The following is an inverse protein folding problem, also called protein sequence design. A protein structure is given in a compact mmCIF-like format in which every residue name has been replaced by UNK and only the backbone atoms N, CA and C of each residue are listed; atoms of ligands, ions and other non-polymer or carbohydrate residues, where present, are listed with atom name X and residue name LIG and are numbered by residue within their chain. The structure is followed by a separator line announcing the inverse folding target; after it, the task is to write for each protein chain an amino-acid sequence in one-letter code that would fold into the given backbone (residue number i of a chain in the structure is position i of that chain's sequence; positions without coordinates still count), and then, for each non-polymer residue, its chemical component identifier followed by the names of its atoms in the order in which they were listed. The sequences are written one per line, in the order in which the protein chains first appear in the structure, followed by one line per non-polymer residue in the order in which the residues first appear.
data_IF_497780227689
#
_entry.id   IF_497780227689
#
_cell.length_a   1.000
_cell.length_b   1.000
_cell.length_c   1.000
_cell.angle_alpha   90.00
_cell.angle_beta   90.00
_cell.angle_gamma   90.00
#
_symmetry.space_group_name_H-M   'P 1'
#
loop_
_entity.id
_entity.type
_entity.pdbx_description
1 polymer ?
#
# COMPACT_ATOMS: atom_id res chain seq x y z
N UNK A 1 -10.83 -23.05 -18.84
CA UNK A 1 -10.66 -21.98 -18.14
C UNK A 1 -9.56 -21.96 -18.15
N UNK A 2 -8.44 -21.09 -19.08
CA UNK A 2 -6.78 -21.45 -18.97
C UNK A 2 -6.18 -21.04 -17.37
N UNK A 3 -5.38 -21.07 -16.95
CA UNK A 3 -4.39 -21.04 -15.76
C UNK A 3 -4.15 -19.91 -16.18
N UNK A 4 -4.40 -18.80 -15.54
CA UNK A 4 -4.03 -17.29 -15.42
C UNK A 4 -2.41 -17.45 -15.19
N UNK A 5 -0.91 -17.14 -15.96
CA UNK A 5 0.34 -16.97 -15.57
C UNK A 5 0.53 -15.92 -14.89
N UNK A 6 1.48 -16.39 -14.23
CA UNK A 6 2.23 -15.57 -12.71
C UNK A 6 2.66 -14.12 -13.04
N UNK A 7 3.39 -13.83 -14.77
CA UNK A 7 3.38 -12.86 -15.45
C UNK A 7 2.13 -12.13 -15.82
N UNK A 8 0.82 -12.82 -16.76
CA UNK A 8 -0.45 -12.13 -16.29
C UNK A 8 -0.87 -11.40 -15.07
N UNK A 9 -0.67 -12.18 -13.86
CA UNK A 9 -1.47 -11.49 -12.40
C UNK A 9 -0.67 -10.76 -12.70
N UNK A 10 0.51 -10.31 -12.34
CA UNK A 10 1.33 -9.36 -12.50
C UNK A 10 1.00 -8.07 -13.45
N UNK A 11 0.92 -7.90 -14.59
CA UNK A 11 0.42 -7.04 -15.64
C UNK A 11 -1.09 -6.88 -15.10
N UNK A 12 -2.21 -7.52 -14.71
CA UNK A 12 -3.38 -7.62 -14.46
C UNK A 12 -3.79 -6.43 -13.03
N UNK A 13 -2.73 -6.51 -12.47
CA UNK A 13 -2.11 -6.08 -10.71
C UNK A 13 -1.45 -4.34 -11.64
N UNK A 14 -0.82 -4.85 -12.36
CA UNK A 14 -0.14 -3.09 -12.49
C UNK A 14 -1.16 -2.89 -13.18
N UNK A 15 -2.24 -3.04 -13.98
CA UNK A 15 -3.20 -2.11 -14.99
C UNK A 15 -4.26 -1.78 -13.78
N UNK A 16 -4.47 -2.48 -12.81
CA UNK A 16 -5.35 -1.97 -11.58
C UNK A 16 -4.78 -0.97 -11.08
N UNK A 17 -3.66 -1.10 -11.01
CA UNK A 17 -2.98 0.40 -9.60
C UNK A 17 -2.79 1.24 -10.87
N UNK A 18 -2.28 1.43 -11.88
CA UNK A 18 -2.25 2.39 -13.16
C UNK A 18 -3.66 2.98 -13.32
N UNK A 19 -4.92 2.48 -13.36
CA UNK A 19 -6.10 2.84 -14.02
C UNK A 19 -6.63 3.28 -12.14
N UNK A 20 -6.63 3.44 -11.37
CA UNK A 20 -6.98 3.72 -9.88
C UNK A 20 -7.28 5.10 -10.40
N UNK A 21 -7.66 5.92 -10.24
CA UNK A 21 -8.08 7.13 -10.49
C UNK A 21 -7.14 8.21 -8.83
N UNK A 22 -6.46 9.27 -8.99
CA UNK A 22 -6.30 9.87 -8.21
C UNK A 22 -6.83 10.62 -7.26
N UNK A 23 -8.46 10.22 -7.11
CA UNK A 23 -9.43 11.49 -6.54
C UNK A 23 -9.70 9.88 -5.87
N UNK A 24 -9.31 8.60 -5.77
CA UNK A 24 -9.78 7.99 -4.66
C UNK A 24 -8.86 7.28 -3.76
N UNK A 25 -8.96 7.43 -2.46
CA UNK A 25 -8.18 7.37 -2.07
C UNK A 25 -8.25 6.02 -1.04
N UNK A 26 -8.16 4.83 -1.41
CA UNK A 26 -8.98 3.72 -1.27
C UNK A 26 -7.58 2.51 -1.09
N UNK A 27 -6.83 2.56 -1.91
CA UNK A 27 -5.29 1.78 -1.88
C UNK A 27 -4.03 2.40 -2.69
N UNK A 28 -3.04 2.34 -2.41
CA UNK A 28 -1.87 3.26 -3.17
C UNK A 28 -0.88 1.89 -3.18
N UNK A 29 -0.43 1.67 -4.61
CA UNK A 29 -0.09 0.60 -5.22
C UNK A 29 1.86 0.92 -5.34
N UNK A 30 2.54 0.30 -4.59
CA UNK A 30 3.94 0.16 -5.23
C UNK A 30 4.76 -1.11 -5.14
N UNK A 31 5.92 -0.63 -5.63
CA UNK A 31 6.91 -1.79 -5.63
C UNK A 31 8.44 -1.92 -4.74
N UNK A 32 8.41 -2.62 -3.93
CA UNK A 32 9.71 -2.74 -3.39
C UNK A 32 10.91 -3.32 -3.67
N UNK A 33 12.38 -2.55 -4.87
CA UNK A 33 13.53 -2.99 -5.53
C UNK A 33 13.97 -3.94 -4.25
N UNK A 34 13.94 -4.05 -3.09
CA UNK A 34 14.61 -5.44 -2.37
C UNK A 34 14.05 -6.51 -2.06
N UNK A 35 12.82 -6.43 -1.99
CA UNK A 35 12.13 -7.70 -1.84
C UNK A 35 11.74 -8.48 -3.53
N UNK A 36 12.24 -7.25 -4.64
CA UNK A 36 11.49 -7.41 -5.97
C UNK A 36 10.01 -7.62 -5.73
N UNK A 37 9.21 -7.52 -5.38
CA UNK A 37 7.74 -7.59 -4.98
C UNK A 37 6.93 -5.61 -5.15
N UNK A 38 6.04 -6.28 -5.81
CA UNK A 38 4.65 -5.44 -5.88
C UNK A 38 3.68 -5.67 -4.29
N UNK A 39 3.17 -4.38 -3.97
CA UNK A 39 2.44 -4.34 -2.81
C UNK A 39 1.38 -3.33 -2.76
N UNK A 40 0.33 -3.28 -2.48
CA UNK A 40 -0.77 -1.96 -2.44
C UNK A 40 -0.90 -1.83 -0.23
N UNK A 41 -1.19 -0.95 -0.16
CA UNK A 41 -1.70 -0.44 1.33
C UNK A 41 -3.28 0.39 1.22
N UNK A 42 -3.77 -0.40 1.77
CA UNK A 42 -5.14 0.17 1.72
C UNK A 42 -5.06 0.96 2.73
N UNK A 43 -6.16 2.42 2.88
CA UNK A 43 -6.10 3.55 3.54
C UNK A 43 -6.37 2.99 5.16
N UNK A 44 -7.58 1.69 5.07
CA UNK A 44 -7.66 1.15 6.29
C UNK A 44 -7.09 0.84 7.21
N UNK A 45 -5.17 0.33 6.32
CA UNK A 45 -4.18 0.10 7.12
C UNK A 45 -3.81 0.46 8.20
N UNK A 46 -3.56 2.12 7.75
CA UNK A 46 -3.12 2.73 8.86
C UNK A 46 -4.00 2.59 10.53
N UNK A 47 -5.64 1.99 10.15
CA UNK A 47 -5.91 2.60 11.45
C UNK A 47 -5.27 1.34 12.72
N UNK A 48 -4.76 0.38 11.55
CA UNK A 48 -3.88 -0.29 12.99
C UNK A 48 -2.75 -0.22 13.89
N UNK A 49 -2.46 1.27 13.43
CA UNK A 49 -1.11 1.36 13.95
C UNK A 49 -1.66 2.89 14.96
N UNK A 50 -0.42 3.18 15.50
CA UNK A 50 -0.36 4.71 16.31
C UNK A 50 0.58 5.11 15.08
N UNK A 51 1.36 6.55 15.85
CA UNK A 51 1.93 7.45 14.71
C UNK A 51 3.65 6.74 14.58
N UNK A 52 4.13 6.09 15.46
CA UNK A 52 5.28 5.41 15.45
C UNK A 52 5.25 3.89 14.82
N UNK A 53 3.65 3.85 14.59
CA UNK A 53 3.79 2.27 13.80
C UNK A 53 3.79 1.15 14.62
N UNK A 54 3.59 1.68 15.91
CA UNK A 54 2.93 0.23 16.87
C UNK A 54 1.44 -0.12 17.08
N UNK A 55 1.08 -0.97 17.25
CA UNK A 55 -0.55 -1.75 17.11
C UNK A 55 -0.78 -0.53 18.79
N UNK A 56 -1.78 -0.37 18.72
CA UNK A 56 -2.17 0.88 20.14
C UNK A 56 -2.80 -0.24 21.19
N UNK A 57 -2.33 0.05 22.60
CA UNK A 57 -2.93 -1.03 23.79
C UNK A 57 -4.26 -0.75 23.65
N UNK A 58 -5.24 0.49 22.98
CA UNK A 58 -6.82 0.46 23.32
C UNK A 58 -7.46 -0.22 21.68
N UNK A 59 -6.52 -1.06 20.40
CA UNK A 59 -7.19 -1.42 19.36
C UNK A 59 -6.56 -2.95 19.88
N UNK A 60 -7.45 -3.73 19.01
CA UNK A 60 -7.52 -5.09 18.42
C UNK A 60 -7.34 -5.16 16.63
N UNK A 61 -6.46 -5.81 16.57
CA UNK A 61 -6.41 -5.78 14.81
C UNK A 61 -7.16 -7.92 14.56
N UNK A 62 -7.55 -8.06 13.98
CA UNK A 62 -7.77 -8.77 13.12
C UNK A 62 -6.66 -9.94 11.80
N UNK A 63 -6.08 -8.97 11.95
CA UNK A 63 -4.33 -9.51 10.79
C UNK A 63 -3.52 -10.03 11.93
N UNK A 64 -3.21 -11.37 11.28
CA UNK A 64 -2.13 -11.87 11.74
C UNK A 64 -0.63 -10.44 12.11
N UNK A 65 0.11 -10.99 13.35
CA UNK A 65 0.93 -10.01 13.59
C UNK A 65 2.59 -10.05 13.09
N UNK A 66 2.35 -11.05 11.68
CA UNK A 66 3.58 -11.21 11.11
C UNK A 66 2.91 -10.54 9.72
N UNK A 67 1.65 -10.54 9.13
CA UNK A 67 1.31 -9.03 8.49
C UNK A 67 1.41 -7.67 8.60
N UNK A 68 1.01 -7.41 10.12
CA UNK A 68 1.15 -6.30 10.92
C UNK A 68 2.92 -5.86 10.91
N UNK A 69 3.68 -6.57 11.00
CA UNK A 69 4.88 -6.43 10.71
C UNK A 69 5.21 -6.07 9.80
N UNK A 70 4.87 -6.73 8.44
CA UNK A 70 5.38 -6.40 7.02
C UNK A 70 4.97 -4.65 7.18
N UNK A 71 3.26 -4.60 7.36
CA UNK A 71 2.70 -3.56 7.33
C UNK A 71 3.20 -2.36 7.46
N UNK A 72 3.97 -2.12 8.70
CA UNK A 72 4.65 -1.46 9.69
C UNK A 72 5.85 -1.38 9.20
N UNK A 73 6.31 -1.63 8.73
CA UNK A 73 7.53 -1.74 8.20
C UNK A 73 7.57 -1.15 6.86
N UNK A 74 7.01 -1.41 6.11
CA UNK A 74 6.84 -1.09 4.52
C UNK A 74 6.33 1.03 4.77
N UNK A 75 5.22 0.70 5.56
CA UNK A 75 4.43 2.34 5.63
C UNK A 75 5.64 3.13 6.42
N UNK A 76 6.58 2.58 7.44
CA UNK A 76 7.82 3.39 8.20
C UNK A 76 8.72 3.66 6.89
N UNK A 77 9.14 2.56 5.58
CA UNK A 77 9.81 3.57 4.53
C UNK A 77 9.40 4.47 3.74
N UNK A 78 7.86 4.32 3.43
CA UNK A 78 7.13 5.08 2.95
C UNK A 78 7.60 6.67 3.29
N UNK A 79 7.20 6.42 5.14
CA UNK A 79 7.24 7.63 5.49
C UNK A 79 8.51 8.51 5.57
N UNK A 80 9.88 7.41 5.55
CA UNK A 80 11.13 7.53 5.38
C UNK A 80 11.67 8.21 4.18
N UNK A 81 10.37 8.35 3.06
CA UNK A 81 11.09 8.20 1.53
C UNK A 81 11.95 7.44 0.79
N UNK A 82 12.34 6.23 1.45
CA UNK A 82 12.93 5.20 1.11
C UNK A 82 12.94 4.72 -0.28
N UNK A 83 14.10 5.11 -1.06
CA UNK A 83 14.00 5.27 -2.63
C UNK A 83 13.88 3.81 -3.10
N UNK A 84 14.19 2.53 -2.43
CA UNK A 84 13.93 1.63 -3.07
C UNK A 84 12.75 1.26 -2.99
N UNK A 85 11.21 2.04 -2.44
CA UNK A 85 10.21 1.74 -2.75
C UNK A 85 9.64 3.31 -3.48
N UNK A 86 8.74 2.18 -4.41
CA UNK A 86 8.47 2.58 -5.94
C UNK A 86 6.70 3.56 -5.89
N UNK A 87 6.36 4.23 -5.82
CA UNK A 87 4.76 4.59 -5.66
C UNK A 87 4.76 3.89 -7.29
N UNK A 88 3.39 3.72 -7.83
CA UNK A 88 2.77 3.62 -9.33
C UNK A 88 2.03 4.88 -9.10
N UNK A 89 2.20 5.88 -10.04
CA UNK A 89 1.48 6.53 -10.51
C UNK A 89 -0.17 6.17 -11.28
N UNK A 90 -1.23 7.09 -9.99
CA UNK A 90 -2.26 6.83 -10.80
C UNK A 90 -3.21 7.27 -11.52
N UNK A 91 -4.15 7.33 -11.81
CA UNK A 91 -4.53 7.94 -13.51
C UNK A 91 -5.07 9.34 -12.88
N UNK A 92 -4.84 10.11 -13.74
CA UNK A 92 -5.59 11.55 -13.75
C UNK A 92 -6.86 11.13 -14.16
N UNK A 93 -7.76 12.28 -14.04
CA UNK A 93 -8.76 12.47 -14.32
C UNK A 93 -9.63 12.62 -15.54
N UNK A 94 -8.58 12.85 -16.46
CA UNK A 94 -8.64 13.00 -18.20
C UNK A 94 -7.56 11.88 -18.56
N UNK A 95 -7.06 11.31 -18.42
CA UNK A 95 -6.10 10.31 -18.61
C UNK A 95 -6.92 9.00 -19.26
N UNK A 96 -5.98 9.02 -20.73
CA UNK A 96 -6.92 7.63 -21.54
C UNK A 96 -6.35 6.67 -21.07
N UNK A 97 -7.51 5.55 -20.72
CA UNK A 97 -7.50 4.44 -19.92
C UNK A 97 -7.95 3.14 -21.21
N UNK A 98 -7.28 3.36 -22.20
CA UNK A 98 -7.56 2.35 -23.57
C UNK A 98 -5.86 1.07 -22.66
N UNK A 99 -6.16 -0.01 -23.11
CA UNK A 99 -5.54 -0.93 -22.59
C UNK A 99 -4.31 -0.72 -23.14
N UNK A 100 -4.16 -0.38 -24.70
CA UNK A 100 -2.79 0.08 -25.19
C UNK A 100 -1.94 1.39 -24.19
N UNK A 101 -2.42 2.42 -24.29
CA UNK A 101 -1.89 3.21 -23.17
C UNK A 101 -1.19 2.93 -21.78
N UNK A 102 -2.41 1.51 -20.93
CA UNK A 102 -1.80 1.27 -19.63
C UNK A 102 -0.88 0.39 -20.34
N UNK A 103 -0.71 -0.65 -21.54
CA UNK A 103 0.42 -1.14 -21.93
C UNK A 103 1.66 -0.44 -21.79
N UNK A 104 1.84 0.23 -22.70
CA UNK A 104 2.87 1.40 -22.57
C UNK A 104 3.64 1.92 -21.56
N UNK A 105 2.32 2.32 -19.86
CA UNK A 105 2.68 3.19 -19.17
C UNK A 105 3.54 2.00 -18.09
N UNK A 106 2.42 1.10 -18.23
CA UNK A 106 3.11 -0.34 -17.38
C UNK A 106 5.07 -0.52 -18.32
N UNK A 107 5.03 -1.03 -19.33
CA UNK A 107 6.32 -0.63 -19.85
C UNK A 107 7.28 0.27 -19.79
N UNK A 108 6.79 1.41 -19.40
CA UNK A 108 7.81 2.27 -19.26
C UNK A 108 8.03 2.85 -17.52
N UNK A 109 7.39 2.28 -16.72
CA UNK A 109 7.48 1.80 -15.42
C UNK A 109 8.38 0.60 -15.06
N UNK A 110 8.23 -0.55 -15.77
CA UNK A 110 9.36 -1.74 -15.78
C UNK A 110 10.38 -1.05 -16.23
N UNK A 111 10.54 -0.54 -17.31
CA UNK A 111 11.92 -0.29 -17.69
C UNK A 111 12.83 1.24 -16.74
N UNK A 112 12.35 1.81 -16.55
CA UNK A 112 12.80 3.16 -15.64
C UNK A 112 13.08 2.75 -14.38
N UNK A 113 12.59 1.86 -14.13
CA UNK A 113 12.82 1.15 -12.74
C UNK A 113 13.74 -0.51 -12.93
N UNK A 114 14.34 -0.84 -13.91
CA UNK A 114 14.34 -2.01 -13.97
C UNK A 114 14.33 -3.35 -13.36
N UNK A 115 12.49 -3.54 -13.55
CA UNK A 115 11.93 -4.36 -13.07
C UNK A 115 11.36 -5.26 -14.13
N UNK A 116 12.02 -6.98 -13.65
CA UNK A 116 11.90 -8.03 -14.64
C UNK A 116 10.85 -8.88 -14.24
N UNK A 117 9.52 -9.11 -14.77
CA UNK A 117 7.91 -9.44 -14.11
C UNK A 117 8.25 -10.57 -14.16
N UNK A 118 9.54 -11.77 -14.96
CA UNK A 118 9.86 -13.20 -14.71
C UNK A 118 10.10 -13.77 -12.87
N UNK A 119 10.88 -12.46 -12.60
CA UNK A 119 11.36 -12.37 -11.29
C UNK A 119 10.62 -11.72 -9.80
N UNK A 120 9.50 -10.47 -10.62
CA UNK A 120 9.04 -10.42 -9.34
C UNK A 120 7.88 -11.07 -8.96
N UNK A 121 7.69 -10.57 -7.98
CA UNK A 121 6.13 -11.18 -7.26
C UNK A 121 5.08 -10.38 -6.53
N UNK A 122 4.31 -11.02 -6.28
CA UNK A 122 3.08 -9.89 -5.78
C UNK A 122 2.69 -10.42 -4.31
N UNK A 123 3.03 -9.48 -2.86
CA UNK A 123 2.82 -9.58 -2.20
C UNK A 123 1.16 -9.56 -1.85
N UNK A 124 0.22 -10.23 -1.02
CA UNK A 124 -1.43 -10.36 -1.24
C UNK A 124 -1.28 -10.73 0.47
N UNK A 125 -2.18 -9.71 0.74
CA UNK A 125 -3.13 -9.99 2.38
C UNK A 125 -4.22 -11.21 1.76
N UNK A 126 -4.33 -12.27 2.33
CA UNK A 126 -5.01 -12.99 1.99
C UNK A 126 -6.60 -13.13 3.50
N UNK A 127 -6.07 -12.51 4.30
CA UNK A 127 -7.21 -12.19 5.86
C UNK A 127 -7.67 -10.98 5.61
N UNK A 128 -8.78 -11.02 5.63
CA UNK A 128 -9.84 -10.18 6.21
C UNK A 128 -9.27 -9.71 7.39
N UNK A 129 -8.97 -8.10 7.05
CA UNK A 129 -8.76 -7.24 8.07
C UNK A 129 -9.81 -6.78 8.72
N UNK A 130 -9.89 -6.27 10.01
CA UNK A 130 -10.79 -5.46 10.44
C UNK A 130 -9.75 -4.83 11.97
N UNK A 131 -10.06 -3.73 12.44
CA UNK A 131 -9.18 -2.74 13.44
C UNK A 131 -10.48 -2.29 14.18
N UNK A 132 -10.67 -2.90 15.64
CA UNK A 132 -11.40 -2.26 16.87
C UNK A 132 -11.05 -1.18 17.38
N UNK A 133 -11.43 -0.11 17.94
CA UNK A 133 -10.72 0.82 18.60
C UNK A 133 -11.63 1.00 19.81
N UNK A 134 -11.21 0.88 21.14
CA UNK A 134 -11.53 1.13 22.57
C UNK A 134 -11.75 3.11 22.66
N UNK A 135 -12.59 3.69 22.56
CA UNK A 135 -12.92 5.12 22.86
C UNK A 135 -12.79 5.24 23.99
N UNK A 136 -13.40 4.38 25.40
CA UNK A 136 -13.62 4.48 26.00
C UNK A 136 -12.27 4.69 27.46
N UNK A 137 -11.15 3.76 27.22
CA UNK A 137 -10.32 3.64 28.07
C UNK A 137 -9.15 5.17 28.55
N UNK A 138 -9.86 6.81 27.46
CA UNK A 138 -8.70 8.09 27.90
C UNK A 138 -9.33 8.43 29.03
N UNK A 139 -9.98 8.11 30.19
CA UNK A 139 -9.83 8.82 31.03
C UNK A 139 -8.91 8.59 32.34
N UNK A 140 -7.33 8.66 31.59
CA UNK A 140 -6.28 8.35 32.69
C UNK A 140 -4.94 8.58 32.33
N UNK A 141 -5.20 9.98 32.02
CA UNK A 141 -3.29 10.12 31.83
C UNK A 141 -2.97 10.28 30.04
N UNK A 142 -3.38 10.65 29.38
CA UNK A 142 -2.61 10.89 28.51
C UNK A 142 -2.66 12.70 27.87
N UNK A 143 -1.05 12.72 28.13
CA UNK A 143 -0.53 14.17 27.67
C UNK A 143 -1.10 14.12 26.05
N UNK A 144 -2.31 14.81 26.08
CA UNK A 144 -1.88 15.56 24.10
C UNK A 144 -1.28 16.40 23.52
N UNK A 145 -0.32 16.20 23.59
CA UNK A 145 1.19 16.66 23.40
C UNK A 145 1.09 16.42 22.06
N UNK A 146 0.43 17.14 21.27
CA UNK A 146 0.68 17.60 19.11
C UNK A 146 0.64 16.25 19.03
N UNK A 147 -0.10 15.28 18.94
CA UNK A 147 -0.31 14.19 18.07
C UNK A 147 0.23 14.71 16.62
N UNK A 148 0.84 14.15 16.21
CA UNK A 148 1.63 14.08 14.43
C UNK A 148 0.35 13.50 13.60
N UNK A 149 -0.93 13.62 13.90
CA UNK A 149 -2.19 13.57 12.75
C UNK A 149 -1.04 12.87 11.78
N UNK A 150 -1.50 11.53 11.44
CA UNK A 150 -0.72 10.69 9.96
C UNK A 150 -1.73 11.22 8.89
N UNK A 151 -2.77 11.79 8.96
CA UNK A 151 -3.79 12.59 8.14
C UNK A 151 -3.13 13.58 7.56
N UNK A 152 -1.74 14.60 8.52
CA UNK A 152 -1.37 15.64 7.88
C UNK A 152 -0.23 15.54 6.58
N UNK A 153 -0.36 13.67 6.87
CA UNK A 153 0.75 13.91 5.07
C UNK A 153 -0.40 13.82 4.01
N UNK A 154 -1.54 14.01 4.14
CA UNK A 154 -2.49 13.95 2.90
C UNK A 154 -3.08 15.72 2.29
N UNK A 155 -2.52 16.85 3.19
CA UNK A 155 -2.64 18.21 2.79
C UNK A 155 -1.65 18.66 1.86
#
# INVERSE_FOLDING_TARGET
MDEITKEEQIENWLKIGFSQPEERISEIFYFDKRDNQFFSILVSDYFHFDDDYNIPKNAVSTYSKDILVVLAERMKRIENDDKSIISLSRAKKDENLTDEYLNQKIETFLNLNSIEIATATIWEVDEIGSVTINLMDDESEANVGKQKSWWEFWK
#
